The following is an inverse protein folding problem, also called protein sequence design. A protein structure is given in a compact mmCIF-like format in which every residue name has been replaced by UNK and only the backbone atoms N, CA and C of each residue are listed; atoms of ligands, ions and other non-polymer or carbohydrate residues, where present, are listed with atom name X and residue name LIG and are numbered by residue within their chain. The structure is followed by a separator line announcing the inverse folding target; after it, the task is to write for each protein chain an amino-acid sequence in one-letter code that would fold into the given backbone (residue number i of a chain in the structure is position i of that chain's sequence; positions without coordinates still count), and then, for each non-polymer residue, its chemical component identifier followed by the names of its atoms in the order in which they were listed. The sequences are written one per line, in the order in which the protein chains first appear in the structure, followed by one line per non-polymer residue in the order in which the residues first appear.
data_IF_991044017776
#
_entry.id   IF_991044017776
#
_cell.length_a   1.000
_cell.length_b   1.000
_cell.length_c   1.000
_cell.angle_alpha   90.00
_cell.angle_beta   90.00
_cell.angle_gamma   90.00
#
_symmetry.space_group_name_H-M   'P 1'
#
loop_
_entity.id
_entity.type
_entity.pdbx_description
1 polymer ?
#
# COMPACT_ATOMS: atom_id res chain seq x y z
N UNK A 1 20.96 -25.36 -18.69
CA UNK A 1 20.50 -24.33 -17.33
C UNK A 1 19.74 -23.21 -18.37
N UNK A 2 18.53 -23.49 -18.08
CA UNK A 2 17.81 -22.21 -18.60
C UNK A 2 17.06 -20.92 -17.99
N UNK A 3 17.81 -20.20 -17.59
CA UNK A 3 17.21 -19.47 -16.76
C UNK A 3 15.65 -18.88 -17.08
N UNK A 4 14.79 -19.33 -16.74
CA UNK A 4 13.19 -18.78 -17.26
C UNK A 4 13.06 -17.13 -16.51
N UNK A 5 12.80 -16.08 -17.61
CA UNK A 5 13.21 -14.56 -16.87
C UNK A 5 12.28 -14.54 -15.79
N UNK A 6 12.52 -13.73 -14.57
CA UNK A 6 12.01 -14.08 -13.62
C UNK A 6 10.76 -12.82 -14.14
N UNK A 7 9.36 -13.01 -13.63
CA UNK A 7 8.32 -12.09 -13.87
C UNK A 7 8.67 -10.80 -13.37
N UNK A 8 8.46 -9.27 -14.18
CA UNK A 8 8.85 -8.39 -12.89
C UNK A 8 7.78 -8.50 -11.75
N UNK A 9 8.46 -8.34 -10.64
CA UNK A 9 7.95 -8.29 -9.33
C UNK A 9 6.92 -7.06 -9.19
N UNK A 10 5.39 -7.63 -8.68
CA UNK A 10 4.86 -7.02 -8.34
C UNK A 10 4.45 -6.64 -7.33
N UNK A 11 4.15 -5.24 -6.95
CA UNK A 11 3.72 -4.18 -5.59
C UNK A 11 2.99 -3.95 -5.62
N UNK A 12 1.95 -4.42 -4.39
CA UNK A 12 0.88 -4.11 -3.61
C UNK A 12 1.00 -3.64 -2.17
N UNK A 13 -0.27 -3.29 -1.58
CA UNK A 13 -0.46 -2.68 -0.59
C UNK A 13 -1.00 -3.13 0.35
N UNK A 14 -1.34 -4.27 1.47
CA UNK A 14 -2.19 -4.37 2.56
C UNK A 14 -2.90 -3.78 3.34
N UNK A 15 -3.93 -3.54 4.03
CA UNK A 15 -4.34 -3.06 4.79
C UNK A 15 -3.96 -4.18 6.17
N UNK A 16 -4.51 -3.21 7.54
CA UNK A 16 -3.93 -4.60 8.70
C UNK A 16 -4.34 -5.59 9.09
N UNK A 17 -6.16 -5.54 8.23
CA UNK A 17 -6.86 -7.13 7.73
C UNK A 17 -6.43 -8.01 6.72
N UNK A 18 -5.35 -7.43 5.92
CA UNK A 18 -4.51 -8.13 4.69
C UNK A 18 -4.98 -8.03 3.63
N UNK A 19 -6.25 -7.47 3.92
CA UNK A 19 -6.83 -7.51 2.45
C UNK A 19 -6.47 -6.64 1.31
N UNK A 20 -6.34 -6.57 0.25
CA UNK A 20 -5.63 -5.33 -0.49
C UNK A 20 -6.44 -4.06 -0.82
N UNK A 21 -5.72 -3.07 -0.41
CA UNK A 21 -5.67 -1.54 -0.18
C UNK A 21 -5.95 -1.15 -1.67
N UNK A 22 -7.22 -0.62 -2.12
CA UNK A 22 -7.88 0.08 -2.99
C UNK A 22 -7.29 1.17 -3.27
N UNK A 23 -7.45 1.87 -4.63
CA UNK A 23 -7.55 3.77 -4.66
C UNK A 23 -9.06 3.93 -4.13
N UNK A 24 -8.91 5.07 -3.11
CA UNK A 24 -9.67 5.88 -2.64
C UNK A 24 -9.99 7.10 -3.08
N UNK A 25 -10.64 8.22 -4.23
CA UNK A 25 -10.75 9.09 -4.77
C UNK A 25 -10.46 9.99 -4.05
N UNK A 26 -9.71 10.85 -3.95
CA UNK A 26 -9.00 12.63 -3.20
C UNK A 26 -8.43 11.59 -1.77
N UNK A 27 -8.64 10.56 -1.56
CA UNK A 27 -7.29 9.85 0.26
C UNK A 27 -6.75 9.55 -0.14
N UNK A 28 -6.37 8.06 -1.07
CA UNK A 28 -5.24 7.00 -1.57
C UNK A 28 -5.01 7.29 -2.35
N UNK A 29 -4.20 7.01 -3.45
CA UNK A 29 -3.61 6.59 -4.14
C UNK A 29 -2.41 5.14 -4.25
N UNK A 30 -2.63 4.35 -5.00
CA UNK A 30 -1.41 3.01 -5.52
C UNK A 30 -0.91 4.12 -6.81
N UNK A 31 0.18 4.38 -6.64
CA UNK A 31 1.23 4.56 -7.75
C UNK A 31 1.79 3.12 -8.44
N UNK A 32 2.28 3.68 -10.05
CA UNK A 32 2.68 2.97 -10.39
C UNK A 32 4.38 2.42 -9.86
N UNK A 33 4.95 3.11 -9.52
CA UNK A 33 6.34 3.06 -8.97
C UNK A 33 6.29 1.77 -7.36
N UNK A 34 5.00 1.71 -6.92
CA UNK A 34 4.80 1.08 -6.13
C UNK A 34 4.69 1.92 -4.70
N UNK A 35 4.57 2.99 -5.07
CA UNK A 35 4.20 4.28 -3.87
C UNK A 35 3.01 3.81 -3.51
N UNK A 36 2.34 3.98 -1.94
CA UNK A 36 1.16 4.55 -1.50
C UNK A 36 0.97 6.20 -0.86
N UNK A 37 0.80 6.79 -1.78
CA UNK A 37 0.06 8.38 -1.83
C UNK A 37 -1.04 8.47 -0.87
N UNK A 38 -0.72 9.45 0.41
CA UNK A 38 -1.73 9.54 0.71
C UNK A 38 -2.33 11.41 0.05
N UNK A 39 -3.71 11.73 -0.05
CA UNK A 39 -3.51 13.04 -0.73
C UNK A 39 -4.16 13.77 1.08
N UNK A 40 -3.23 15.44 0.37
CA UNK A 40 -3.90 16.29 1.93
C UNK A 40 -5.53 16.44 1.62
N UNK A 41 -6.35 16.24 3.20
CA UNK A 41 -7.73 15.84 3.32
C UNK A 41 -8.51 17.30 4.54
N UNK A 42 -9.55 17.45 4.22
CA UNK A 42 -10.52 18.66 4.79
C UNK A 42 -10.69 17.32 6.68
N UNK A 43 -10.88 18.24 7.26
CA UNK A 43 -11.08 17.57 8.76
C UNK A 43 -13.05 16.41 8.35
N UNK A 44 -13.64 16.87 7.50
CA UNK A 44 -14.94 16.23 6.69
C UNK A 44 -14.32 15.33 6.19
N UNK A 45 -13.76 15.40 5.41
CA UNK A 45 -12.89 13.51 5.01
C UNK A 45 -12.15 13.16 5.47
N UNK A 46 -12.32 13.04 7.16
CA UNK A 46 -10.98 12.15 7.67
C UNK A 46 -11.96 10.71 7.46
N UNK A 47 -11.30 9.41 7.34
CA UNK A 47 -11.83 8.00 7.74
C UNK A 47 -10.43 7.27 8.56
N UNK A 48 -11.11 6.77 9.36
CA UNK A 48 -10.08 6.22 9.97
C UNK A 48 -9.00 5.48 9.30
N UNK A 49 -9.86 4.18 8.53
CA UNK A 49 -9.56 2.84 8.02
C UNK A 49 -8.60 3.44 6.76
N UNK A 50 -8.23 4.78 6.52
CA UNK A 50 -7.40 5.23 5.78
C UNK A 50 -6.35 6.15 6.13
N UNK A 51 -6.66 7.37 7.33
CA UNK A 51 -5.69 8.07 8.10
C UNK A 51 -5.04 7.43 9.60
N UNK A 52 -5.75 6.44 9.99
CA UNK A 52 -4.98 6.14 11.46
C UNK A 52 -5.19 4.36 11.24
N UNK A 53 -4.76 3.58 10.37
CA UNK A 53 -4.52 2.08 10.28
C UNK A 53 -2.97 1.81 10.43
N UNK A 54 -3.07 0.41 9.91
CA UNK A 54 -1.85 -0.17 9.36
C UNK A 54 -1.86 -0.41 7.97
N UNK A 55 -0.68 -0.36 7.39
CA UNK A 55 -0.17 -0.68 5.75
C UNK A 55 0.70 -1.39 5.59
N UNK A 56 1.16 -3.17 4.41
CA UNK A 56 2.01 -3.25 4.66
C UNK A 56 2.27 -3.23 3.19
N UNK A 57 3.66 -3.65 2.60
CA UNK A 57 3.79 -3.68 1.46
C UNK A 57 3.88 -4.86 0.88
N UNK A 58 3.51 -5.46 -0.42
CA UNK A 58 3.79 -7.18 -0.59
C UNK A 58 4.14 -6.92 -1.78
N UNK A 59 5.46 -7.79 -2.18
CA UNK A 59 6.23 -7.92 -2.76
C UNK A 59 6.27 -9.05 -3.48
N UNK A 60 5.67 -9.38 -4.96
CA UNK A 60 5.39 -10.85 -5.18
C UNK A 60 6.27 -11.36 -6.80
N UNK A 61 6.85 -12.44 -6.62
CA UNK A 61 7.42 -12.89 -7.94
C UNK A 61 6.91 -14.75 -7.82
N UNK A 62 7.61 -15.07 -9.21
CA UNK A 62 7.27 -16.53 -9.34
C UNK A 62 8.07 -17.65 -7.97
N UNK A 63 8.91 -16.72 -7.58
CA UNK A 63 9.88 -17.57 -6.56
C UNK A 63 8.97 -17.42 -5.04
N UNK A 64 8.31 -16.54 -4.87
CA UNK A 64 7.54 -16.51 -3.72
C UNK A 64 6.54 -14.82 -3.29
N UNK A 65 6.75 -14.48 -2.04
CA UNK A 65 6.03 -13.30 -1.60
C UNK A 65 6.85 -12.94 -0.69
N UNK A 66 7.23 -11.43 -0.03
CA UNK A 66 7.51 -11.06 0.89
C UNK A 66 6.63 -9.85 1.47
N UNK A 67 6.23 -9.94 2.37
CA UNK A 67 5.91 -8.83 2.92
C UNK A 67 7.04 -7.57 3.75
N UNK A 68 6.73 -6.32 3.71
CA UNK A 68 7.47 -5.28 4.61
C UNK A 68 6.68 -5.25 6.47
N UNK A 69 7.27 -4.39 7.02
CA UNK A 69 7.54 -4.73 7.99
C UNK A 69 6.16 -3.20 8.51
N UNK A 70 5.18 -3.81 9.20
CA UNK A 70 3.77 -2.53 9.26
C UNK A 70 4.49 -1.37 9.63
N UNK A 71 3.63 -0.73 8.26
CA UNK A 71 3.53 0.94 8.39
C UNK A 71 2.29 1.77 9.06
N UNK A 72 2.39 2.03 10.60
CA UNK A 72 1.48 2.88 10.94
C UNK A 72 1.37 4.13 10.86
N UNK A 73 0.16 4.50 9.93
CA UNK A 73 -0.02 5.99 9.37
C UNK A 73 -1.04 6.45 10.77
N UNK A 74 -0.87 8.05 10.92
CA UNK A 74 -1.69 8.64 11.91
C UNK A 74 -1.70 10.04 10.96
N UNK A 75 -2.96 10.82 10.72
CA UNK A 75 -2.98 11.76 10.61
C UNK A 75 -2.41 13.09 11.52
N UNK A 76 -1.90 13.96 11.26
CA UNK A 76 -1.58 14.60 12.06
C UNK A 76 -1.66 15.97 11.69
N UNK A 77 -1.93 17.13 12.04
CA UNK A 77 -2.02 19.27 11.59
C UNK A 77 -0.11 18.95 11.15
N UNK A 78 -0.19 19.36 10.39
CA UNK A 78 0.75 20.29 9.72
C UNK A 78 1.16 21.60 10.65
#
# INVERSE_FOLDING_TARGET
MTVEPALPQTLSWLLDDGSEAADIPGLRRLLRNGSLHFAPFSADEYRAEVHATAYRCRASSSVGTILSRRVRLRAGTM
#
